data_IF_259087204827
#
_entry.id   IF_259087204827
#
_cell.length_a   1.000
_cell.length_b   1.000
_cell.length_c   1.000
_cell.angle_alpha   90.00
_cell.angle_beta   90.00
_cell.angle_gamma   90.00
#
_symmetry.space_group_name_H-M   'P 1'
#
loop_
_entity.id
_entity.type
_entity.pdbx_description
1 polymer ?
#
# COMPACT_ATOMS: atom_id res chain seq x y z
N UNK A 1 114.88 -24.61 -9.91
CA UNK A 1 114.10 -24.00 -10.62
C UNK A 1 113.42 -23.64 -9.60
N UNK A 2 112.68 -22.07 -9.90
CA UNK A 2 112.55 -20.79 -9.12
C UNK A 2 110.88 -20.57 -9.88
N UNK A 3 109.65 -20.93 -8.48
CA UNK A 3 108.41 -20.28 -8.62
C UNK A 3 107.93 -20.11 -7.25
N UNK A 4 108.01 -18.73 -6.66
CA UNK A 4 106.93 -18.22 -5.88
C UNK A 4 105.67 -18.44 -5.95
N UNK A 5 105.54 -18.23 -4.18
CA UNK A 5 104.22 -18.43 -3.65
C UNK A 5 103.85 -17.32 -3.22
N UNK A 6 102.81 -16.17 -4.18
CA UNK A 6 102.78 -15.04 -2.80
C UNK A 6 101.49 -14.78 -2.29
N UNK A 7 101.83 -14.74 -0.98
CA UNK A 7 101.01 -14.93 0.11
C UNK A 7 100.41 -12.87 -0.31
N UNK A 8 99.24 -12.86 -0.30
CA UNK A 8 98.29 -11.56 -0.44
C UNK A 8 97.64 -11.64 1.40
N UNK A 9 98.11 -11.11 2.03
CA UNK A 9 97.55 -10.57 3.00
C UNK A 9 96.60 -9.03 2.77
N UNK A 10 95.48 -9.26 2.08
CA UNK A 10 94.80 -8.23 1.96
C UNK A 10 93.92 -7.85 3.38
N UNK A 11 94.12 -6.83 3.76
CA UNK A 11 93.29 -5.88 4.50
C UNK A 11 92.08 -5.83 4.06
N UNK A 12 90.61 -6.14 5.27
CA UNK A 12 89.69 -5.74 5.07
C UNK A 12 89.61 -4.60 4.87
N UNK A 13 88.94 -4.24 3.80
CA UNK A 13 88.51 -2.92 3.27
C UNK A 13 87.77 -2.24 4.63
N UNK A 14 87.59 -0.84 4.36
CA UNK A 14 86.64 -0.06 5.09
C UNK A 14 85.18 -0.48 5.49
N UNK A 15 84.86 -0.67 4.06
CA UNK A 15 82.85 -0.82 3.78
C UNK A 15 83.05 -2.10 4.45
N UNK A 16 83.78 -3.38 4.68
CA UNK A 16 83.67 -4.65 5.36
C UNK A 16 83.49 -4.60 6.52
N UNK A 17 84.18 -3.27 7.02
CA UNK A 17 84.17 -3.35 8.18
C UNK A 17 82.88 -2.75 9.13
N UNK A 18 82.56 -1.40 8.22
CA UNK A 18 81.27 -1.19 8.10
C UNK A 18 79.66 -1.74 8.03
N UNK A 19 79.93 -2.90 7.36
CA UNK A 19 79.09 -3.87 7.36
C UNK A 19 79.01 -5.14 8.49
N UNK A 20 80.33 -4.87 8.57
CA UNK A 20 80.21 -6.13 9.80
C UNK A 20 79.98 -5.20 11.52
N UNK A 21 80.07 -4.39 11.39
CA UNK A 21 79.68 -3.57 12.63
C UNK A 21 78.43 -2.91 12.61
N UNK A 22 77.49 -3.06 11.36
CA UNK A 22 75.92 -3.03 11.01
C UNK A 22 75.29 -4.18 11.82
N UNK A 23 75.53 -5.47 10.93
CA UNK A 23 75.44 -6.64 10.94
C UNK A 23 75.48 -7.17 12.82
N UNK A 24 76.45 -6.66 13.55
CA UNK A 24 75.91 -6.98 14.48
C UNK A 24 75.26 -6.36 15.29
N UNK A 25 75.62 -4.69 15.04
CA UNK A 25 74.32 -4.24 16.03
C UNK A 25 73.31 -4.32 15.49
N UNK A 26 72.74 -4.92 14.24
CA UNK A 26 71.28 -5.72 14.18
C UNK A 26 71.50 -7.11 14.94
N UNK A 27 72.11 -7.60 14.86
CA UNK A 27 71.88 -9.13 15.61
C UNK A 27 71.78 -9.03 17.05
N UNK A 28 72.25 -7.77 17.33
CA UNK A 28 72.44 -7.49 19.12
C UNK A 28 71.04 -6.87 19.67
N UNK A 29 70.30 -6.36 18.74
CA UNK A 29 69.33 -5.52 19.08
C UNK A 29 68.00 -5.97 17.93
N UNK A 30 68.18 -7.52 17.83
CA UNK A 30 67.25 -8.07 16.59
C UNK A 30 66.23 -8.72 17.83
N UNK A 31 65.61 -8.60 18.97
CA UNK A 31 64.42 -8.54 20.01
C UNK A 31 63.61 -7.08 19.42
N UNK A 32 64.73 -5.95 20.13
CA UNK A 32 63.77 -4.80 19.62
C UNK A 32 63.18 -4.77 18.39
N UNK A 33 63.50 -4.87 17.23
CA UNK A 33 63.39 -5.06 16.19
C UNK A 33 62.26 -5.56 15.18
N UNK A 34 62.28 -6.41 15.87
CA UNK A 34 60.60 -7.41 16.01
C UNK A 34 60.04 -6.83 16.32
N UNK A 35 59.88 -6.14 17.83
CA UNK A 35 58.96 -5.33 18.32
C UNK A 35 58.83 -4.06 18.03
N UNK A 36 59.67 -3.42 17.21
CA UNK A 36 58.59 -2.22 16.32
C UNK A 36 58.12 -3.10 15.25
N UNK A 37 58.36 -4.33 14.12
CA UNK A 37 57.72 -4.62 13.52
C UNK A 37 56.25 -5.27 13.73
N UNK A 38 56.13 -5.81 14.97
CA UNK A 38 54.48 -6.27 15.33
C UNK A 38 54.26 -5.12 15.58
N UNK A 39 54.47 -4.17 16.07
CA UNK A 39 54.02 -2.96 16.56
C UNK A 39 53.41 -2.07 15.09
N UNK A 40 54.19 -2.34 14.17
CA UNK A 40 54.14 -1.15 12.57
C UNK A 40 52.61 -2.45 11.94
N UNK A 41 53.10 -3.44 11.93
CA UNK A 41 51.81 -4.29 11.58
C UNK A 41 50.55 -4.05 12.77
N UNK A 42 50.41 -4.13 14.05
CA UNK A 42 49.42 -3.73 14.69
C UNK A 42 48.74 -2.78 14.26
N UNK A 43 49.15 -2.16 14.53
CA UNK A 43 49.17 -0.22 13.84
C UNK A 43 47.94 -0.54 12.09
N UNK A 44 48.74 -1.15 11.33
CA UNK A 44 48.06 -1.57 9.84
C UNK A 44 46.88 -1.92 9.98
N UNK A 45 47.08 -2.88 10.74
CA UNK A 45 46.03 -3.65 11.16
C UNK A 45 44.67 -3.21 12.03
N UNK A 46 45.29 -2.12 12.90
CA UNK A 46 43.70 -0.97 13.31
C UNK A 46 43.55 0.08 12.72
N UNK A 47 43.93 0.14 11.57
CA UNK A 47 43.61 1.74 10.80
C UNK A 47 42.65 1.15 9.50
N UNK A 48 42.90 -0.52 9.39
CA UNK A 48 42.49 -1.11 8.56
C UNK A 48 41.48 -1.58 8.84
N UNK A 49 41.41 -1.85 10.14
CA UNK A 49 40.34 -2.32 11.11
C UNK A 49 38.71 -1.24 11.66
N UNK A 50 39.54 0.18 11.39
CA UNK A 50 38.53 1.25 11.30
C UNK A 50 38.44 2.13 10.25
N UNK A 51 38.73 1.61 8.95
CA UNK A 51 37.99 1.71 7.76
C UNK A 51 37.46 1.04 7.50
N UNK A 52 37.32 -0.52 7.30
CA UNK A 52 36.11 -1.46 7.82
C UNK A 52 35.37 -1.37 8.22
N UNK A 53 34.88 -0.71 9.46
CA UNK A 53 34.17 -0.43 10.55
C UNK A 53 33.32 0.77 9.94
N UNK A 54 34.08 1.62 9.69
CA UNK A 54 33.25 3.48 9.03
C UNK A 54 32.82 2.79 8.07
N UNK A 55 33.08 1.90 6.80
CA UNK A 55 32.24 1.78 5.73
C UNK A 55 31.00 0.51 5.95
N UNK A 56 31.08 -0.13 7.06
CA UNK A 56 30.19 -0.94 7.33
C UNK A 56 28.99 -0.18 8.45
N UNK A 57 29.44 1.22 8.86
CA UNK A 57 28.29 1.66 9.68
C UNK A 57 27.61 2.73 8.49
N UNK A 58 28.14 3.21 7.13
CA UNK A 58 27.95 3.73 5.95
C UNK A 58 26.68 3.18 5.85
N UNK A 59 26.87 1.74 5.72
CA UNK A 59 26.02 0.92 4.87
C UNK A 59 24.73 0.58 5.34
N UNK A 60 25.18 0.46 7.09
CA UNK A 60 24.22 -0.31 7.74
C UNK A 60 22.86 1.17 8.08
N UNK A 61 23.63 2.35 8.05
CA UNK A 61 22.76 3.69 7.86
C UNK A 61 22.02 3.74 7.02
N UNK A 62 22.81 3.80 5.79
CA UNK A 62 21.79 3.19 3.99
C UNK A 62 20.84 2.28 4.36
N UNK A 63 20.75 1.29 5.10
CA UNK A 63 20.19 0.09 4.96
C UNK A 63 19.19 0.41 6.11
N UNK A 64 19.38 0.40 7.04
CA UNK A 64 18.24 1.19 7.82
C UNK A 64 17.41 2.68 7.31
N UNK A 65 17.86 3.70 6.54
CA UNK A 65 16.94 4.45 5.65
C UNK A 65 15.79 3.47 4.47
N UNK A 66 16.69 2.85 3.75
CA UNK A 66 16.02 2.35 3.28
C UNK A 66 15.00 1.14 3.61
N UNK A 67 14.94 0.82 4.67
CA UNK A 67 13.85 -0.17 5.69
C UNK A 67 12.89 1.06 5.88
N UNK A 68 13.25 1.91 6.47
CA UNK A 68 12.47 2.89 7.22
C UNK A 68 11.34 3.37 5.68
N UNK A 69 12.08 3.63 4.67
CA UNK A 69 11.59 3.59 3.40
C UNK A 69 10.24 2.85 3.18
N UNK A 70 11.03 2.01 3.15
CA UNK A 70 10.33 0.54 2.39
C UNK A 70 8.91 0.21 3.56
N UNK A 71 8.92 0.27 4.74
CA UNK A 71 8.55 0.40 5.64
C UNK A 71 6.90 0.93 5.40
N UNK A 72 7.72 2.81 5.01
CA UNK A 72 6.58 3.21 4.59
C UNK A 72 5.57 3.35 3.52
N UNK A 73 5.79 2.59 2.82
CA UNK A 73 5.34 2.09 1.57
C UNK A 73 4.62 0.98 1.73
N UNK A 74 4.94 -0.01 2.76
CA UNK A 74 3.66 -1.04 3.26
C UNK A 74 2.38 -0.26 3.55
N UNK A 75 2.15 0.77 4.11
CA UNK A 75 1.34 1.27 4.97
C UNK A 75 0.51 2.12 3.73
N UNK A 76 -0.75 1.85 3.66
CA UNK A 76 -1.46 2.72 2.47
C UNK A 76 -2.60 3.02 3.44
N UNK A 77 -3.66 4.10 2.80
CA UNK A 77 -4.95 4.76 2.50
C UNK A 77 -5.75 3.24 2.50
N UNK A 78 -6.80 2.93 3.40
CA UNK A 78 -8.07 1.87 2.88
C UNK A 78 -9.59 2.61 2.81
N UNK A 79 -10.10 2.75 1.85
CA UNK A 79 -11.14 3.25 2.04
C UNK A 79 -12.23 2.80 2.20
N UNK A 80 -13.13 2.36 2.97
CA UNK A 80 -14.50 2.17 3.05
C UNK A 80 -16.21 2.96 2.39
N UNK A 81 -16.72 2.63 1.64
CA UNK A 81 -18.08 3.22 1.16
C UNK A 81 -18.96 2.27 2.08
N UNK A 82 -19.71 2.82 2.76
CA UNK A 82 -21.35 3.06 3.81
C UNK A 82 -22.48 3.50 2.64
N UNK A 83 -23.17 2.65 2.47
CA UNK A 83 -24.03 3.43 1.84
C UNK A 83 -25.86 2.70 2.12
N UNK A 84 -26.67 4.20 2.15
CA UNK A 84 -28.05 3.79 2.94
C UNK A 84 -28.80 4.78 1.67
N UNK A 85 -29.41 3.89 0.96
CA UNK A 85 -30.08 4.24 -0.34
C UNK A 85 -32.06 4.71 0.22
N UNK A 86 -32.31 4.35 1.40
CA UNK A 86 -33.43 4.46 2.03
C UNK A 86 -33.52 5.20 2.98
N UNK A 87 -34.42 6.09 3.03
CA UNK A 87 -34.48 6.91 4.49
C UNK A 87 -34.38 5.85 5.31
N UNK A 88 -33.73 5.69 6.92
CA UNK A 88 -33.98 5.11 7.84
C UNK A 88 -34.44 6.35 8.88
N UNK A 89 -35.78 6.09 9.41
CA UNK A 89 -36.29 7.28 10.55
C UNK A 89 -35.59 8.37 9.46
N UNK A 90 -35.28 9.21 10.32
CA UNK A 90 -34.95 10.81 10.23
C UNK A 90 -33.63 10.77 9.18
N UNK A 91 -32.98 9.58 9.10
CA UNK A 91 -31.86 9.90 8.31
C UNK A 91 -32.01 9.89 6.89
N UNK A 92 -31.40 10.83 6.04
CA UNK A 92 -31.80 10.73 4.30
C UNK A 92 -30.99 9.54 3.64
N UNK A 93 -31.31 9.09 2.43
CA UNK A 93 -30.37 8.51 1.69
C UNK A 93 -29.15 9.41 1.46
N UNK A 94 -27.74 8.44 1.94
CA UNK A 94 -26.18 8.92 2.17
C UNK A 94 -25.64 7.73 1.80
N UNK A 95 -24.59 8.38 1.30
CA UNK A 95 -23.18 7.54 1.46
C UNK A 95 -23.02 8.05 2.29
N UNK A 96 -21.17 7.31 3.09
CA UNK A 96 -20.41 7.84 3.82
C UNK A 96 -18.76 6.85 2.87
N UNK A 97 -17.87 7.68 3.65
CA UNK A 97 -16.81 7.28 3.58
C UNK A 97 -15.80 7.55 4.66
N UNK A 98 -15.29 6.06 4.85
CA UNK A 98 -14.20 6.59 6.29
C UNK A 98 -12.99 5.53 5.54
N UNK A 99 -11.83 6.49 6.21
CA UNK A 99 -10.75 5.53 5.83
C UNK A 99 -9.48 4.67 7.28
N UNK A 100 -10.00 3.99 7.12
CA UNK A 100 -9.50 2.58 8.25
C UNK A 100 -8.20 2.14 7.94
N UNK A 101 -7.34 2.46 7.03
CA UNK A 101 -5.79 2.40 6.83
C UNK A 101 -5.46 3.44 7.76
N UNK A 102 -4.06 3.31 8.00
CA UNK A 102 -3.08 3.65 9.03
C UNK A 102 -2.65 5.08 8.56
N UNK A 103 -2.44 5.70 7.30
CA UNK A 103 -2.75 6.45 6.22
C UNK A 103 -3.67 7.52 5.60
N UNK A 104 -3.24 8.70 5.59
CA UNK A 104 -4.12 9.54 5.04
C UNK A 104 -4.49 9.08 3.18
N UNK A 105 -5.35 9.59 2.92
CA UNK A 105 -6.26 9.46 1.57
C UNK A 105 -6.08 10.90 1.13
N UNK A 106 -5.69 10.67 -0.26
CA UNK A 106 -5.49 12.44 -1.14
C UNK A 106 -5.97 12.31 -2.10
N UNK A 107 -6.62 13.62 -2.53
CA UNK A 107 -7.70 14.04 -3.57
C UNK A 107 -8.81 12.86 -4.10
N UNK A 108 -9.42 12.61 -2.88
CA UNK A 108 -10.54 11.84 -3.21
C UNK A 108 -11.27 11.70 -4.08
N UNK A 109 -12.11 11.87 -5.13
CA UNK A 109 -13.43 11.39 -6.11
C UNK A 109 -14.11 10.69 -6.04
N UNK A 110 -15.22 10.91 -5.33
CA UNK A 110 -16.68 10.08 -5.65
C UNK A 110 -17.11 10.17 -6.94
N UNK A 111 -17.62 9.21 -7.77
CA UNK A 111 -18.19 8.87 -8.73
C UNK A 111 -19.45 8.36 -8.77
N UNK A 112 -20.85 8.51 -9.16
CA UNK A 112 -21.62 7.39 -9.46
C UNK A 112 -21.74 7.68 -10.81
N UNK A 113 -22.10 6.13 -11.29
CA UNK A 113 -22.35 5.79 -12.82
C UNK A 113 -23.57 4.72 -12.79
N UNK A 114 -24.02 5.21 -13.83
CA UNK A 114 -25.05 4.33 -14.71
C UNK A 114 -24.83 3.03 -15.46
N UNK A 115 -24.61 1.89 -15.05
CA UNK A 115 -24.68 0.66 -16.91
C UNK A 115 -25.84 -0.21 -16.65
N UNK A 116 -25.76 -0.22 -17.92
CA UNK A 116 -26.64 -1.18 -18.05
C UNK A 116 -26.74 -2.84 -19.23
N UNK A 117 -26.87 -3.93 -18.38
CA UNK A 117 -26.49 -5.10 -19.04
C UNK A 117 -27.68 -5.23 -20.09
N UNK A 118 -27.19 -6.14 -21.08
CA UNK A 118 -28.38 -6.01 -22.31
C UNK A 118 -28.22 -7.76 -22.76
N UNK A 119 -29.75 -7.78 -22.11
CA UNK A 119 -29.69 -9.69 -22.50
C UNK A 119 -28.96 -10.48 -23.40
N UNK A 120 -29.31 -9.04 -24.57
CA UNK A 120 -29.58 -9.58 -26.19
C UNK A 120 -28.42 -9.86 -26.55
N UNK A 121 -27.01 -9.08 -26.46
CA UNK A 121 -25.62 -9.59 -26.52
C UNK A 121 -24.50 -9.82 -24.90
N UNK A 122 -25.94 -10.11 -24.29
CA UNK A 122 -25.08 -10.37 -23.10
C UNK A 122 -23.86 -9.74 -22.34
N UNK A 123 -23.96 -8.63 -22.94
CA UNK A 123 -22.82 -7.29 -22.30
C UNK A 123 -23.28 -6.38 -21.36
N UNK A 124 -22.30 -5.58 -20.72
CA UNK A 124 -22.60 -4.40 -19.98
C UNK A 124 -22.12 -2.87 -20.92
N UNK A 125 -23.34 -2.18 -21.02
CA UNK A 125 -22.84 -0.94 -21.54
C UNK A 125 -23.13 0.07 -20.36
N UNK A 126 -22.16 1.52 -20.76
CA UNK A 126 -22.10 2.77 -19.94
C UNK A 126 -23.51 3.53 -20.74
N UNK A 127 -24.70 3.60 -19.43
CA UNK A 127 -25.62 4.72 -19.79
C UNK A 127 -25.01 5.69 -19.83
N UNK A 128 -25.52 7.04 -20.69
CA UNK A 128 -25.04 8.47 -21.27
C UNK A 128 -24.55 8.85 -19.68
N UNK A 129 -23.65 9.34 -19.84
CA UNK A 129 -22.89 9.85 -18.59
C UNK A 129 -23.09 11.20 -17.97
N UNK A 130 -24.60 10.94 -17.32
CA UNK A 130 -24.22 11.72 -16.30
C UNK A 130 -23.78 11.55 -15.38
N UNK A 131 -22.43 11.78 -14.94
CA UNK A 131 -22.12 11.70 -13.32
C UNK A 131 -23.24 12.34 -12.44
N UNK A 132 -23.44 11.50 -12.11
CA UNK A 132 -25.22 11.52 -11.16
C UNK A 132 -24.74 12.34 -9.75
N UNK A 133 -23.28 12.24 -9.23
CA UNK A 133 -22.97 12.44 -8.12
C UNK A 133 -21.33 12.72 -8.52
N UNK A 134 -20.70 14.15 -8.61
CA UNK A 134 -19.01 14.13 -8.18
C UNK A 134 -18.80 14.86 -7.02
N UNK A 135 -18.49 14.13 -6.36
CA UNK A 135 -17.67 14.91 -5.27
C UNK A 135 -15.91 14.77 -4.67
N UNK A 136 -15.37 15.48 -4.37
CA UNK A 136 -13.84 15.96 -4.16
C UNK A 136 -14.21 15.99 -2.94
N UNK A 137 -12.87 15.17 -2.09
CA UNK A 137 -12.24 15.60 -1.07
C UNK A 137 -10.76 16.11 -0.91
N UNK A 138 -10.79 16.75 -0.45
CA UNK A 138 -9.08 17.04 -0.83
C UNK A 138 -8.38 16.29 0.19
N UNK A 139 -8.55 15.29 1.34
CA UNK A 139 -8.20 15.11 2.64
C UNK A 139 -9.43 14.20 3.21
N UNK A 140 -8.76 12.93 3.51
CA UNK A 140 -9.69 11.55 4.47
C UNK A 140 -8.11 11.36 5.10
N UNK A 141 -8.61 11.81 6.81
CA UNK A 141 -7.00 11.07 7.57
C UNK A 141 -7.52 9.77 8.26
N UNK A 142 -6.70 8.85 8.72
CA UNK A 142 -6.70 7.60 9.28
C UNK A 142 -8.17 7.63 10.31
N UNK A 143 -8.92 7.02 10.32
CA UNK A 143 -10.43 7.04 10.96
C UNK A 143 -11.65 7.99 10.67
N UNK A 144 -11.01 8.92 10.05
CA UNK A 144 -12.02 9.80 9.60
C UNK A 144 -13.17 9.36 9.08
N UNK A 145 -14.46 9.77 8.89
CA UNK A 145 -15.64 9.64 8.50
C UNK A 145 -16.05 11.11 7.73
N UNK A 146 -16.63 10.68 6.73
CA UNK A 146 -17.33 12.04 5.88
C UNK A 146 -18.45 11.38 5.31
N UNK A 147 -19.74 11.82 5.14
CA UNK A 147 -20.70 11.42 5.03
C UNK A 147 -21.54 12.50 3.83
N UNK A 148 -22.02 12.08 3.01
CA UNK A 148 -22.72 12.84 1.90
C UNK A 148 -23.91 12.58 1.50
N UNK A 149 -25.01 13.08 1.70
CA UNK A 149 -26.43 13.02 0.94
C UNK A 149 -26.51 12.93 -0.36
N UNK A 150 -27.09 11.76 -0.95
CA UNK A 150 -27.64 11.55 -2.38
C UNK A 150 -28.52 13.48 -2.52
N UNK A 151 -28.16 13.80 -4.13
CA UNK A 151 -28.77 14.75 -4.47
C UNK A 151 -30.42 14.28 -4.64
N UNK A 152 -31.31 15.16 -4.47
CA UNK A 152 -32.71 14.84 -4.69
C UNK A 152 -33.08 14.44 -6.07
N UNK A 153 -33.55 13.06 -6.30
CA UNK A 153 -33.97 12.57 -7.87
C UNK A 153 -32.82 11.72 -8.17
N UNK A 154 -31.26 12.03 -7.92
CA UNK A 154 -30.54 10.69 -8.37
C UNK A 154 -30.40 8.95 -8.28
N UNK A 155 -31.19 8.68 -7.24
CA UNK A 155 -31.67 7.41 -6.83
C UNK A 155 -32.68 7.08 -7.47
N UNK A 156 -33.70 7.94 -7.60
CA UNK A 156 -35.10 7.39 -8.41
C UNK A 156 -35.58 7.65 -10.28
N UNK A 157 -34.39 8.65 -10.34
CA UNK A 157 -34.22 9.13 -11.72
C UNK A 157 -33.97 8.07 -12.89
N UNK A 158 -33.01 7.83 -12.51
CA UNK A 158 -31.96 6.58 -13.29
C UNK A 158 -32.88 5.04 -13.36
N UNK A 159 -33.15 4.63 -11.68
CA UNK A 159 -33.44 3.04 -11.63
C UNK A 159 -34.95 3.22 -12.49
N UNK A 160 -35.47 3.84 -11.96
CA UNK A 160 -37.45 3.69 -12.61
C UNK A 160 -37.80 3.79 -14.13
N UNK A 161 -36.86 4.88 -14.84
CA UNK A 161 -36.84 5.33 -16.71
C UNK A 161 -36.22 4.25 -17.63
N UNK A 162 -35.61 3.39 -17.24
CA UNK A 162 -34.88 2.66 -18.12
C UNK A 162 -36.08 1.25 -18.31
N UNK A 163 -36.38 0.93 -18.84
CA UNK A 163 -37.41 -0.58 -18.94
C UNK A 163 -36.60 -1.51 -19.59
N UNK A 164 -36.31 -2.86 -18.85
CA UNK A 164 -36.81 -2.85 -17.50
C UNK A 164 -35.93 -3.13 -16.55
N UNK A 165 -36.20 -2.53 -15.34
CA UNK A 165 -35.22 -1.63 -14.20
C UNK A 165 -34.36 -2.79 -13.72
N UNK A 166 -34.56 -4.00 -13.60
CA UNK A 166 -33.93 -4.83 -13.25
C UNK A 166 -32.03 -5.13 -14.52
N UNK A 167 -31.90 -4.65 -15.14
CA UNK A 167 -30.79 -4.58 -15.99
C UNK A 167 -30.02 -3.50 -15.92
N UNK A 168 -30.22 -2.27 -14.96
CA UNK A 168 -29.31 -1.20 -14.57
C UNK A 168 -28.60 -1.37 -13.55
N UNK A 169 -27.56 -1.07 -13.20
CA UNK A 169 -26.29 -1.34 -12.21
C UNK A 169 -25.67 -0.13 -11.85
N UNK A 170 -25.71 0.37 -10.59
CA UNK A 170 -25.38 1.53 -10.04
C UNK A 170 -23.38 1.30 -9.66
N UNK A 171 -23.04 2.23 -10.09
CA UNK A 171 -21.31 1.69 -9.65
C UNK A 171 -21.10 3.17 -9.16
N UNK A 172 -20.72 3.03 -7.64
CA UNK A 172 -20.16 3.93 -6.38
C UNK A 172 -18.34 3.93 -7.05
N UNK A 173 -17.94 4.39 -7.29
CA UNK A 173 -16.24 4.49 -7.68
C UNK A 173 -15.79 5.48 -6.81
N UNK A 174 -14.62 5.54 -5.98
CA UNK A 174 -14.21 5.81 -5.51
C UNK A 174 -12.38 6.16 -5.77
N UNK A 175 -11.54 7.18 -6.67
CA UNK A 175 -10.12 7.27 -6.76
C UNK A 175 -9.55 8.34 -5.62
N UNK A 176 -8.47 7.69 -5.26
CA UNK A 176 -7.56 8.11 -4.44
C UNK A 176 -6.41 8.52 -4.45
N UNK A 177 -5.25 9.00 -3.87
CA UNK A 177 -4.37 8.79 -3.95
C UNK A 177 -3.37 8.82 -2.46
N UNK A 178 -1.97 7.91 -2.77
CA UNK A 178 -1.19 7.94 -1.22
C UNK A 178 -0.31 8.83 -0.97
N UNK A 179 -0.33 9.62 -0.03
CA UNK A 179 0.66 10.57 0.21
C UNK A 179 2.36 10.93 -0.11
N UNK A 180 2.76 9.41 0.06
CA UNK A 180 4.05 8.66 -0.14
C UNK A 180 4.44 9.46 -1.78
N UNK A 181 4.06 8.49 -2.59
CA UNK A 181 4.08 8.47 -3.84
C UNK A 181 2.75 8.90 -4.83
N UNK A 182 1.92 9.68 -4.22
CA UNK A 182 1.15 10.01 -5.08
C UNK A 182 0.09 9.06 -5.72
N UNK A 183 0.48 7.73 -5.80
CA UNK A 183 0.06 6.12 -6.34
C UNK A 183 -1.46 6.38 -6.80
N UNK A 184 -2.36 6.57 -7.41
CA UNK A 184 -3.80 6.24 -7.28
C UNK A 184 -4.03 5.03 -7.28
N UNK A 185 -5.59 5.05 -6.70
CA UNK A 185 -5.82 3.49 -6.14
C UNK A 185 -7.30 4.33 -7.13
N UNK A 186 -8.05 2.98 -6.94
CA UNK A 186 -9.36 2.83 -7.74
C UNK A 186 -10.30 2.20 -7.11
N UNK A 187 -11.21 2.27 -6.39
CA UNK A 187 -12.20 1.06 -5.83
C UNK A 187 -13.35 1.56 -6.33
N UNK A 188 -14.35 0.25 -6.60
CA UNK A 188 -15.54 0.60 -6.89
C UNK A 188 -16.64 -0.63 -6.67
N UNK A 189 -17.90 -0.03 -6.10
CA UNK A 189 -18.98 -0.57 -5.11
C UNK A 189 -20.07 -0.83 -6.60
N UNK A 190 -20.73 -2.00 -6.88
CA UNK A 190 -21.72 -2.43 -7.63
C UNK A 190 -23.07 -2.86 -6.73
N UNK A 191 -24.03 -1.70 -7.28
CA UNK A 191 -25.79 -2.09 -6.96
C UNK A 191 -26.19 -2.63 -8.18
N UNK A 192 -27.30 -3.39 -7.20
CA UNK A 192 -28.45 -3.87 -8.37
C UNK A 192 -30.01 -3.61 -7.91
N UNK A 193 -31.04 -3.84 -8.69
CA UNK A 193 -32.17 -3.19 -8.24
C UNK A 193 -32.45 -4.93 -7.78
N UNK A 194 -33.06 -5.34 -6.79
CA UNK A 194 -33.98 -6.52 -6.53
C UNK A 194 -35.70 -6.39 -7.38
N UNK A 195 -36.02 -7.94 -7.01
CA UNK A 195 -37.36 -7.78 -7.54
C UNK A 195 -38.13 -6.87 -7.09
N UNK A 196 -37.93 -6.30 -5.94
CA UNK A 196 -38.92 -5.80 -4.91
C UNK A 196 -38.65 -4.19 -5.49
N UNK A 197 -37.46 -3.55 -6.59
CA UNK A 197 -37.59 -2.34 -6.64
C UNK A 197 -36.59 -1.44 -6.10
N UNK A 198 -35.83 -2.45 -5.13
CA UNK A 198 -34.51 -1.84 -4.66
C UNK A 198 -33.09 -1.76 -4.92
N UNK A 199 -32.56 -1.18 -4.91
CA UNK A 199 -30.93 -0.54 -4.80
C UNK A 199 -30.58 -1.68 -3.39
N UNK A 200 -29.73 -2.74 -4.17
CA UNK A 200 -29.33 -4.05 -3.12
C UNK A 200 -27.72 -4.03 -3.65
N UNK A 201 -26.92 -4.07 -2.98
CA UNK A 201 -25.13 -4.59 -3.16
C UNK A 201 -24.87 -6.30 -3.80
N UNK A 202 -23.99 -6.74 -4.64
CA UNK A 202 -23.30 -7.74 -5.47
C UNK A 202 -23.80 -8.16 -4.46
N UNK A 203 -23.54 -8.86 -3.07
CA UNK A 203 -23.59 -9.67 -2.65
C UNK A 203 -24.58 -10.51 -2.00
N UNK A 204 -25.86 -9.51 -2.38
CA UNK A 204 -27.42 -9.57 -1.54
C UNK A 204 -27.88 -11.34 -2.05
N UNK A 205 -28.17 -11.44 -0.86
CA UNK A 205 -28.79 -12.65 -1.52
C UNK A 205 -30.26 -12.91 -1.99
N UNK A 206 -30.86 -11.46 -1.63
CA UNK A 206 -31.58 -11.03 -2.75
C UNK A 206 -31.89 -10.92 -3.91
N UNK A 207 -30.47 -11.66 -4.62
CA UNK A 207 -30.28 -11.69 -6.07
C UNK A 207 -30.32 -13.01 -6.54
N UNK A 208 -30.78 -13.54 -7.19
CA UNK A 208 -30.88 -15.37 -7.31
C UNK A 208 -31.13 -15.44 -8.50
N UNK A 209 -32.15 -14.85 -9.40
CA UNK A 209 -32.05 -15.44 -10.72
C UNK A 209 -30.93 -15.37 -11.53
N UNK A 210 -31.15 -16.23 -12.59
CA UNK A 210 -30.27 -16.77 -13.55
C UNK A 210 -30.43 -15.55 -14.06
N UNK A 211 -30.63 -14.08 -14.37
CA UNK A 211 -30.60 -13.09 -15.30
C UNK A 211 -29.23 -12.32 -14.73
N UNK A 212 -29.47 -12.37 -12.89
CA UNK A 212 -28.36 -11.40 -12.09
C UNK A 212 -26.89 -12.14 -12.19
N UNK A 213 -27.21 -13.61 -12.13
CA UNK A 213 -25.57 -14.51 -12.38
C UNK A 213 -25.53 -14.18 -14.08
N UNK A 214 -25.95 -13.90 -15.00
CA UNK A 214 -25.55 -13.38 -15.93
C UNK A 214 -25.14 -11.91 -16.21
N UNK A 215 -25.76 -10.95 -15.14
CA UNK A 215 -25.32 -9.70 -15.40
C UNK A 215 -24.04 -9.67 -14.48
N UNK A 216 -23.95 -10.58 -13.17
CA UNK A 216 -22.89 -10.69 -12.49
C UNK A 216 -21.75 -11.09 -13.18
N UNK A 217 -21.50 -12.16 -14.10
CA UNK A 217 -20.25 -12.67 -15.38
C UNK A 217 -20.20 -11.53 -16.04
N UNK A 218 -21.26 -10.80 -16.73
CA UNK A 218 -21.11 -9.85 -17.35
C UNK A 218 -20.04 -8.53 -17.11
N UNK A 219 -20.52 -8.47 -15.97
CA UNK A 219 -19.68 -7.25 -14.71
C UNK A 219 -18.39 -7.71 -14.48
N UNK A 220 -18.30 -8.73 -14.09
CA UNK A 220 -16.50 -9.38 -13.78
C UNK A 220 -15.81 -9.40 -15.06
N UNK A 221 -16.54 -9.61 -16.26
CA UNK A 221 -15.79 -9.35 -17.63
C UNK A 221 -15.34 -7.90 -17.91
N UNK A 222 -16.61 -6.88 -17.33
CA UNK A 222 -16.29 -5.48 -17.30
C UNK A 222 -14.85 -4.74 -16.45
N UNK A 223 -15.35 -5.24 -15.18
CA UNK A 223 -13.95 -5.56 -14.62
C UNK A 223 -12.86 -6.05 -14.72
N UNK A 224 -12.59 -7.02 -15.29
CA UNK A 224 -10.98 -7.34 -15.57
C UNK A 224 -10.26 -6.46 -16.04
N UNK A 225 -11.02 -5.56 -16.95
CA UNK A 225 -10.49 -4.39 -17.72
C UNK A 225 -9.76 -3.37 -16.96
N UNK A 226 -10.32 -3.24 -15.61
CA UNK A 226 -9.45 -2.29 -14.63
C UNK A 226 -9.07 -2.92 -13.18
N UNK A 227 -7.98 -3.01 -12.51
CA UNK A 227 -7.70 -3.07 -11.29
C UNK A 227 -8.52 -2.92 -10.33
N UNK A 228 -9.37 -3.60 -9.90
CA UNK A 228 -10.02 -3.41 -8.84
C UNK A 228 -10.04 -4.65 -7.82
N UNK A 229 -10.19 -3.85 -6.33
CA UNK A 229 -10.14 -4.95 -5.25
C UNK A 229 -11.62 -4.72 -4.64
N UNK A 230 -12.40 -5.48 -3.87
CA UNK A 230 -13.71 -5.79 -4.03
C UNK A 230 -13.84 -4.66 -2.35
N UNK A 231 -14.86 -3.97 -2.14
CA UNK A 231 -15.15 -3.43 -1.17
C UNK A 231 -16.36 -4.44 -0.32
N UNK A 232 -16.08 -4.93 0.64
CA UNK A 232 -16.84 -5.39 1.83
C UNK A 232 -18.28 -5.31 2.49
N UNK A 233 -19.04 -5.65 2.22
CA UNK A 233 -21.08 -5.16 2.53
C UNK A 233 -21.22 -5.02 3.79
N UNK A 234 -22.37 -4.57 4.04
CA UNK A 234 -23.58 -4.32 5.16
C UNK A 234 -22.84 -3.37 6.43
N UNK A 235 -23.85 -2.38 6.43
CA UNK A 235 -24.10 -1.75 7.70
C UNK A 235 -24.91 -2.50 8.73
N UNK A 236 -23.94 -3.25 9.59
CA UNK A 236 -24.91 -3.85 10.61
C UNK A 236 -24.66 -3.28 11.44
N UNK A 237 -25.61 -2.47 11.98
CA UNK A 237 -26.05 -1.33 13.12
C UNK A 237 -24.98 -1.78 14.38
N UNK A 238 -24.21 -0.54 14.65
CA UNK A 238 -24.09 -0.20 15.85
C UNK A 238 -22.83 0.80 15.63
N UNK A 239 -23.76 2.05 15.92
CA UNK A 239 -23.10 3.52 15.94
C UNK A 239 -22.43 4.15 14.70
N UNK A 240 -22.84 4.83 13.95
CA UNK A 240 -22.08 5.92 13.21
C UNK A 240 -21.84 7.01 13.64
N UNK A 241 -21.40 7.53 14.32
CA UNK A 241 -20.93 8.44 15.04
C UNK A 241 -20.71 9.72 14.09
N UNK A 242 -21.93 10.54 13.36
CA UNK A 242 -21.65 11.94 12.50
C UNK A 242 -21.50 12.96 13.48
N UNK A 243 -20.59 13.86 13.71
CA UNK A 243 -20.17 14.89 14.45
C UNK A 243 -21.34 14.61 15.65
N UNK A 244 -20.49 14.10 16.53
CA UNK A 244 -20.79 13.89 17.91
C UNK A 244 -22.39 13.50 17.90
N UNK A 245 -23.06 13.42 17.34
CA UNK A 245 -24.39 12.79 17.09
C UNK A 245 -24.51 11.24 17.00
N UNK A 246 -24.85 10.80 17.88
CA UNK A 246 -24.81 9.30 18.58
C UNK A 246 -25.93 9.15 18.02
N UNK A 247 -26.48 8.29 16.55
CA UNK A 247 -27.84 7.63 16.52
C UNK A 247 -27.69 5.92 16.55
N UNK A 248 -27.84 5.80 17.75
CA UNK A 248 -28.50 4.70 18.25
C UNK A 248 -30.04 4.19 17.47
N UNK A 249 -30.25 3.08 16.71
CA UNK A 249 -31.08 2.32 15.92
C UNK A 249 -31.53 1.95 17.09
N UNK A 250 -32.88 1.73 17.37
CA UNK A 250 -33.58 0.97 18.63
C UNK A 250 -33.42 -0.46 17.68
N UNK A 251 -33.17 -1.24 18.90
CA UNK A 251 -32.73 -2.51 19.07
C UNK A 251 -34.11 -3.11 19.17
N UNK A 252 -35.20 -3.17 17.77
CA UNK A 252 -35.98 -4.12 17.88
C UNK A 252 -36.18 -4.61 16.76
N UNK A 253 -36.14 -5.75 15.88
CA UNK A 253 -36.32 -7.27 15.15
C UNK A 253 -35.69 -8.50 15.36
N UNK A 254 -35.39 -9.23 17.14
CA UNK A 254 -35.39 -10.51 16.75
C UNK A 254 -36.45 -10.82 16.38
N UNK A 255 -36.32 -11.51 15.67
CA UNK A 255 -37.42 -13.23 15.49
C UNK A 255 -38.57 -13.27 15.71
N UNK A 256 -39.22 -13.31 14.87
CA UNK A 256 -39.90 -14.96 14.00
C UNK A 256 -41.17 -14.16 12.64
N UNK A 257 -40.64 -14.73 11.66
CA UNK A 257 -41.66 -14.83 10.44
C UNK A 257 -42.08 -16.53 10.99
N UNK A 258 -43.24 -16.88 11.16
CA UNK A 258 -43.98 -17.91 11.07
C UNK A 258 -44.79 -17.26 9.84
N UNK A 259 -44.31 -18.55 9.10
CA UNK A 259 -45.72 -18.65 8.13
C UNK A 259 -46.98 -19.23 8.37
N UNK A 260 -48.00 -18.72 7.60
CA UNK A 260 -49.10 -19.13 7.94
C UNK A 260 -50.11 -18.49 6.52
N UNK A 261 -50.54 -19.44 5.38
CA UNK A 261 -51.81 -19.24 4.40
C UNK A 261 -52.09 -18.20 3.44
#
# INVERSE_FOLDING_TARGET
>A
MKRKNFNHTGQPTEKQHKIKIFLSRLIKNWKQWVTVLVSVIALGVSITGIYIANKANEIALKNHDITQKLSKLDFRPIIRLYTLFRPAGKIPPHFALINIGPEDALQIKVRMLTHRYSPKREKMYASIANTLYDVVIPKLSPQETKAFKFKGGSLDSNARLATPPENNIMEIRVTYRRPQDLQEFDESAFYFINPEGLWVPERSSSIESENYQKMKKALLNWKSSKNIISIYDEWKGDDLHVNDQCITCPSSATSEHKWFI
#
